data_IF_915446037653
#
_entry.id   IF_915446037653
#
_cell.length_a   1.000
_cell.length_b   1.000
_cell.length_c   1.000
_cell.angle_alpha   90.00
_cell.angle_beta   90.00
_cell.angle_gamma   90.00
#
_symmetry.space_group_name_H-M   'P 1'
#
loop_
_entity.id
_entity.type
_entity.pdbx_description
1 polymer ?
#
# COMPACT_ATOMS: atom_id res chain seq x y z
N UNK A 1 -5.07 -2.55 29.69
CA UNK A 1 -5.88 -1.35 28.05
C UNK A 1 -4.62 -1.37 27.58
N UNK A 2 -4.55 -1.42 26.34
CA UNK A 2 -3.29 -0.88 25.25
C UNK A 2 -4.13 0.63 24.70
N UNK A 3 -2.57 1.08 25.28
CA UNK A 3 -2.68 2.50 24.76
C UNK A 3 -2.72 3.16 23.60
N UNK A 4 -2.89 3.71 22.46
CA UNK A 4 -2.62 4.10 21.22
C UNK A 4 -2.42 5.68 21.26
N UNK A 5 -1.75 6.49 20.56
CA UNK A 5 -1.50 8.32 20.09
C UNK A 5 -2.55 8.49 20.06
N UNK A 6 -3.02 9.45 20.36
CA UNK A 6 -4.26 10.08 19.73
C UNK A 6 -4.40 10.60 18.67
N UNK A 7 -3.27 11.03 17.81
CA UNK A 7 -3.45 11.52 16.29
C UNK A 7 -3.73 10.08 15.26
N UNK A 8 -3.09 8.81 16.14
CA UNK A 8 -3.36 7.18 15.17
C UNK A 8 -5.12 6.91 15.85
N UNK A 9 -5.67 7.29 16.61
CA UNK A 9 -6.84 6.82 17.11
C UNK A 9 -7.81 7.75 16.36
N UNK A 10 -7.56 9.14 15.91
CA UNK A 10 -8.42 9.87 15.35
C UNK A 10 -8.29 9.17 13.86
N UNK A 11 -6.62 9.19 12.83
CA UNK A 11 -6.95 8.69 12.17
C UNK A 11 -7.27 6.96 12.02
N UNK A 12 -7.54 6.31 13.05
CA UNK A 12 -8.28 4.82 12.74
C UNK A 12 -9.68 4.86 13.12
N UNK A 13 -10.35 6.62 13.43
CA UNK A 13 -11.80 6.61 13.45
C UNK A 13 -11.93 7.08 12.25
N UNK A 14 -11.31 7.17 11.20
CA UNK A 14 -11.44 7.97 9.68
C UNK A 14 -11.72 9.63 9.73
N UNK A 15 -11.18 9.92 10.97
CA UNK A 15 -11.57 11.73 10.97
C UNK A 15 -10.09 12.31 9.77
N UNK A 16 -9.43 12.08 10.15
CA UNK A 16 -8.21 12.29 9.39
C UNK A 16 -7.00 11.78 9.33
N UNK A 17 -5.73 12.30 8.74
CA UNK A 17 -4.88 11.89 8.02
C UNK A 17 -4.35 11.99 9.78
N UNK A 18 -2.79 11.36 10.19
CA UNK A 18 -2.21 11.82 11.40
C UNK A 18 -1.75 13.11 11.68
N UNK A 19 -1.18 13.11 10.91
CA UNK A 19 -0.59 14.86 10.40
C UNK A 19 -1.57 15.76 10.96
N UNK A 20 -2.89 16.06 10.27
CA UNK A 20 -3.86 16.63 10.45
C UNK A 20 -4.38 16.54 11.89
N UNK A 21 -4.31 15.31 12.36
CA UNK A 21 -4.95 15.22 13.98
C UNK A 21 -3.70 15.71 14.69
N UNK A 22 -2.50 16.00 14.74
CA UNK A 22 -1.61 16.87 15.28
C UNK A 22 -1.50 18.46 14.89
N UNK A 23 -2.06 18.59 14.21
CA UNK A 23 -2.75 19.91 13.48
C UNK A 23 -4.11 20.25 14.36
N UNK A 24 -4.84 19.76 14.99
CA UNK A 24 -6.48 19.64 15.14
C UNK A 24 -5.91 19.93 16.77
N UNK A 25 -5.09 19.33 17.11
CA UNK A 25 -4.30 18.95 18.90
C UNK A 25 -4.11 20.05 19.00
N UNK A 26 -2.80 20.80 18.24
CA UNK A 26 -1.97 22.01 18.27
C UNK A 26 -3.04 23.11 18.50
N UNK A 27 -4.09 23.25 17.64
CA UNK A 27 -4.90 24.06 17.47
C UNK A 27 -5.94 24.16 18.76
N UNK A 28 -5.57 23.19 19.56
CA UNK A 28 -6.85 23.18 20.85
C UNK A 28 -7.98 22.25 20.91
N UNK A 29 -8.79 22.14 19.61
CA UNK A 29 -9.70 21.72 18.92
C UNK A 29 -10.36 20.33 19.69
N UNK A 30 -8.79 19.49 20.09
CA UNK A 30 -9.55 18.09 20.82
C UNK A 30 -9.63 17.93 21.97
N UNK A 31 -10.44 17.33 22.78
CA UNK A 31 -10.38 17.22 24.11
C UNK A 31 -9.91 15.58 24.31
N UNK A 32 -10.17 15.17 25.32
CA UNK A 32 -10.38 13.66 25.97
C UNK A 32 -10.65 13.70 27.36
N UNK A 33 -11.71 12.79 27.30
CA UNK A 33 -12.78 13.05 28.59
C UNK A 33 -12.49 14.55 29.08
N UNK A 34 -13.55 15.16 28.35
CA UNK A 34 -13.68 16.84 28.72
C UNK A 34 -12.09 17.88 28.53
N UNK A 35 -10.95 16.99 28.93
CA UNK A 35 -9.97 18.13 29.26
C UNK A 35 -9.13 18.07 27.40
N UNK A 36 -8.28 19.33 27.78
CA UNK A 36 -7.38 19.57 26.53
C UNK A 36 -6.72 18.71 25.84
N UNK A 37 -6.64 17.98 24.98
CA UNK A 37 -5.30 16.87 24.29
C UNK A 37 -3.90 17.61 24.02
N UNK A 38 -3.31 17.12 24.18
CA UNK A 38 -1.75 17.88 23.45
C UNK A 38 -0.88 17.12 22.74
N UNK A 39 0.07 17.09 22.27
CA UNK A 39 0.41 16.45 21.15
C UNK A 39 1.66 15.29 22.01
N UNK A 40 1.14 14.09 21.30
CA UNK A 40 1.40 12.75 22.28
C UNK A 40 0.49 12.11 23.67
N UNK A 41 -0.40 12.58 23.32
CA UNK A 41 -1.66 11.89 24.43
C UNK A 41 -2.07 11.16 23.88
N UNK A 42 -2.13 9.77 25.16
CA UNK A 42 -2.26 8.27 24.68
C UNK A 42 -4.02 8.47 24.89
N UNK A 43 -4.69 7.90 24.27
CA UNK A 43 -5.69 7.07 24.56
C UNK A 43 -6.26 5.77 24.32
N UNK A 44 -7.65 4.99 25.05
CA UNK A 44 -7.95 3.98 25.16
C UNK A 44 -9.11 3.54 24.39
N UNK A 45 -9.90 2.30 24.45
CA UNK A 45 -10.82 2.58 23.35
C UNK A 45 -12.29 3.28 24.70
N UNK A 46 -11.65 3.05 26.22
CA UNK A 46 -12.71 3.85 26.75
C UNK A 46 -12.54 5.35 27.18
N UNK A 47 -12.03 5.91 26.07
CA UNK A 47 -11.71 7.47 26.63
C UNK A 47 -12.59 7.77 25.44
N UNK A 48 -13.18 8.76 25.93
CA UNK A 48 -14.43 9.98 24.88
C UNK A 48 -13.08 10.87 24.30
N UNK A 49 -13.77 11.13 22.99
CA UNK A 49 -12.15 11.71 22.20
C UNK A 49 -13.33 13.03 21.45
N UNK A 50 -13.20 14.18 22.00
CA UNK A 50 -14.02 15.13 20.80
C UNK A 50 -12.86 16.05 19.88
N UNK A 51 -13.74 16.15 18.76
CA UNK A 51 -12.97 17.06 18.18
C UNK A 51 -14.43 18.32 17.59
N UNK A 52 -13.48 19.45 18.08
CA UNK A 52 -14.55 20.64 17.84
C UNK A 52 -15.91 20.62 18.84
N UNK A 53 -16.47 20.05 19.94
CA UNK A 53 -17.54 19.30 20.57
C UNK A 53 -18.40 18.32 19.78
N UNK A 54 -17.80 17.55 18.40
CA UNK A 54 -18.44 16.30 18.33
C UNK A 54 -17.45 15.06 18.50
N UNK A 55 -18.31 14.09 19.48
CA UNK A 55 -17.53 12.88 19.79
C UNK A 55 -17.62 11.79 18.69
N UNK A 56 -15.65 11.82 18.71
CA UNK A 56 -15.23 10.80 17.63
C UNK A 56 -14.97 9.41 18.19
N UNK A 57 -15.67 8.51 17.39
CA UNK A 57 -15.73 7.24 17.83
C UNK A 57 -15.35 5.98 16.33
N UNK A 58 -14.79 5.12 17.15
CA UNK A 58 -14.25 4.18 16.03
C UNK A 58 -15.33 3.36 15.28
N UNK A 59 -15.21 3.28 13.74
CA UNK A 59 -16.28 2.02 13.16
C UNK A 59 -15.76 1.38 12.95
N UNK A 60 -16.80 0.14 13.35
CA UNK A 60 -16.19 -1.19 13.59
C UNK A 60 -15.99 -1.94 12.26
N UNK A 61 -16.54 -1.30 10.98
CA UNK A 61 -16.00 -1.97 9.77
C UNK A 61 -14.85 -2.05 9.51
N UNK A 62 -13.86 -3.34 9.18
CA UNK A 62 -12.71 -3.63 8.87
C UNK A 62 -13.27 -3.48 7.34
N UNK A 63 -12.47 -2.52 6.59
CA UNK A 63 -12.33 -2.41 5.05
C UNK A 63 -11.61 -2.91 4.48
N UNK A 64 -10.98 -4.02 3.44
CA UNK A 64 -10.04 -4.46 2.72
C UNK A 64 -10.57 -4.49 1.25
N UNK A 65 -9.99 -3.68 0.45
CA UNK A 65 -10.64 -3.90 -1.25
C UNK A 65 -9.02 -4.37 -1.92
N UNK A 66 -9.47 -4.66 -3.02
CA UNK A 66 -8.32 -4.83 -4.32
C UNK A 66 -8.98 -3.92 -5.34
N UNK A 67 -8.03 -3.13 -5.77
CA UNK A 67 -8.14 -2.69 -6.75
C UNK A 67 -7.08 -2.38 -7.91
N UNK A 68 -7.99 -2.36 -9.27
CA UNK A 68 -6.71 -2.47 -10.70
C UNK A 68 -6.52 -0.92 -10.61
N UNK A 69 -5.32 -0.27 -10.28
CA UNK A 69 -4.93 0.94 -10.64
C UNK A 69 -4.73 1.34 -12.11
N UNK A 70 -5.27 1.71 -12.77
CA UNK A 70 -5.13 2.40 -13.91
C UNK A 70 -4.03 3.02 -14.26
N UNK A 71 -2.95 3.39 -15.35
CA UNK A 71 -1.56 4.36 -15.77
C UNK A 71 -2.55 5.72 -15.49
N UNK A 72 -1.87 6.43 -14.97
CA UNK A 72 -1.58 7.73 -14.94
C UNK A 72 -2.67 8.07 -13.52
N UNK A 73 -2.46 7.56 -12.60
CA UNK A 73 -3.14 7.86 -11.49
C UNK A 73 -1.75 7.93 -10.08
N UNK A 74 -1.68 8.18 -9.30
CA UNK A 74 -0.76 8.62 -8.30
C UNK A 74 -1.49 8.33 -6.89
N UNK A 75 -0.05 7.24 -6.71
CA UNK A 75 -0.68 6.48 -5.39
C UNK A 75 -0.07 7.63 -3.81
N UNK A 76 -1.09 8.35 -4.11
CA UNK A 76 -1.07 9.39 -2.57
C UNK A 76 -2.61 9.82 -2.06
N UNK A 77 -2.49 10.46 -1.03
CA UNK A 77 -3.69 10.78 -0.14
C UNK A 77 -3.54 12.42 -0.01
N UNK A 78 -2.97 13.07 -0.37
CA UNK A 78 -2.91 14.46 -1.00
C UNK A 78 -3.48 15.20 -1.80
N UNK A 79 -4.24 15.94 -0.84
CA UNK A 79 -5.35 16.67 -1.90
C UNK A 79 -4.09 18.12 -3.04
N UNK A 80 -3.23 18.18 -2.63
CA UNK A 80 -2.68 18.85 -3.84
C UNK A 80 -2.23 17.95 -5.28
N UNK A 81 -2.52 16.61 -5.32
CA UNK A 81 -2.41 15.95 -6.08
C UNK A 81 -4.10 15.40 -6.60
N UNK A 82 -4.02 16.38 -8.19
CA UNK A 82 -5.82 16.18 -8.93
C UNK A 82 -5.75 14.60 -9.27
N UNK A 83 -4.99 13.79 -9.54
CA UNK A 83 -5.04 12.58 -9.91
C UNK A 83 -4.79 11.40 -9.03
N UNK A 84 -5.14 11.54 -7.63
CA UNK A 84 -4.97 11.04 -7.08
C UNK A 84 -6.02 9.49 -6.87
N UNK A 85 -5.14 8.49 -6.06
CA UNK A 85 -6.32 7.13 -6.14
C UNK A 85 -7.61 7.27 -5.03
N UNK A 86 -7.09 8.08 -4.03
CA UNK A 86 -8.27 8.42 -3.12
C UNK A 86 -9.61 9.41 -4.01
N UNK A 87 -9.34 10.17 -4.48
CA UNK A 87 -10.13 11.47 -5.51
C UNK A 87 -10.82 10.17 -6.67
N UNK A 88 -10.16 9.08 -6.83
CA UNK A 88 -10.34 8.46 -8.06
C UNK A 88 -11.46 7.21 -8.00
N UNK A 89 -11.09 6.97 -6.57
CA UNK A 89 -11.52 5.74 -6.22
C UNK A 89 -13.38 6.15 -5.78
N UNK A 90 -13.08 7.46 -4.79
CA UNK A 90 -14.42 8.41 -4.47
C UNK A 90 -14.80 6.92 -3.42
N UNK A 91 -14.42 6.03 -2.26
CA UNK A 91 -14.89 5.15 -1.25
C UNK A 91 -15.85 6.32 -0.54
N UNK A 92 -16.78 5.95 0.10
CA UNK A 92 -17.86 6.32 1.39
C UNK A 92 -17.23 6.38 2.42
N UNK A 93 -16.17 5.53 2.55
CA UNK A 93 -15.03 6.13 4.25
C UNK A 93 -14.11 6.31 3.62
N UNK A 94 -12.92 6.37 4.46
CA UNK A 94 -11.84 6.95 4.46
C UNK A 94 -10.93 5.45 4.17
N UNK A 95 -10.65 5.66 3.32
CA UNK A 95 -9.36 4.42 2.88
C UNK A 95 -8.14 5.14 2.87
N UNK A 96 -7.26 4.24 2.46
CA UNK A 96 -5.96 4.25 2.13
C UNK A 96 -5.06 3.30 1.14
N UNK A 97 -4.03 3.13 0.80
CA UNK A 97 -3.57 2.42 -0.34
C UNK A 97 -2.27 1.50 0.35
N UNK A 98 -2.03 0.20 0.61
CA UNK A 98 -1.17 -0.18 1.11
C UNK A 98 -0.18 -0.57 0.00
N UNK A 99 0.65 0.16 0.04
CA UNK A 99 1.35 0.37 -0.41
C UNK A 99 1.33 1.37 -1.89
N UNK A 100 2.26 1.30 -2.93
CA UNK A 100 2.49 2.31 -3.75
C UNK A 100 2.44 1.61 -5.30
N UNK A 101 2.06 2.15 -6.22
CA UNK A 101 2.39 1.86 -7.78
C UNK A 101 2.87 2.96 -8.23
N UNK A 102 4.29 2.86 -9.30
CA UNK A 102 3.83 4.68 -10.12
C UNK A 102 2.69 4.66 -10.91
N UNK A 103 3.12 6.37 -11.02
CA UNK A 103 1.68 6.56 -12.27
C UNK A 103 2.13 6.08 -13.03
N UNK A 104 2.94 5.44 -14.02
CA UNK A 104 2.97 5.22 -15.19
C UNK A 104 2.76 3.20 -14.66
N UNK A 105 2.77 2.59 -13.83
CA UNK A 105 1.92 1.04 -13.70
C UNK A 105 0.74 1.21 -13.08
N UNK A 106 0.40 -0.05 -13.89
CA UNK A 106 -0.77 -0.23 -13.09
C UNK A 106 -1.03 -1.70 -12.58
N UNK A 107 -2.04 -1.85 -12.34
CA UNK A 107 -2.44 -3.69 -11.26
C UNK A 107 -2.69 -3.08 -10.08
N UNK A 108 -2.55 -4.24 -9.74
CA UNK A 108 -3.30 -4.50 -7.94
C UNK A 108 -2.43 -3.57 -7.03
N UNK A 109 -3.55 -3.07 -6.33
CA UNK A 109 -3.38 -2.01 -5.57
C UNK A 109 -4.24 -2.39 -4.20
N UNK A 110 -4.16 -3.44 -2.69
CA UNK A 110 -4.94 -2.94 -1.78
C UNK A 110 -5.21 -1.64 -1.56
N UNK A 111 -6.79 -1.65 -0.71
CA UNK A 111 -6.98 -0.27 -0.04
C UNK A 111 -7.44 -0.77 1.68
N UNK A 112 -7.61 -0.04 2.53
CA UNK A 112 -8.02 -0.09 4.09
C UNK A 112 -8.09 0.71 4.65
N UNK A 113 -9.24 0.54 5.52
CA UNK A 113 -8.83 1.87 6.61
C UNK A 113 -8.19 1.55 7.75
N UNK A 114 -7.68 0.24 8.22
CA UNK A 114 -6.80 -0.30 8.78
C UNK A 114 -5.64 -0.22 9.04
N UNK A 115 -4.76 0.93 9.72
CA UNK A 115 -3.45 1.59 9.32
C UNK A 115 -2.49 0.27 9.92
N UNK A 116 -2.63 -0.32 10.86
CA UNK A 116 -1.96 -1.51 11.26
C UNK A 116 -1.55 -3.22 10.23
N UNK A 117 -2.57 -3.10 9.52
CA UNK A 117 -2.86 -3.84 8.23
C UNK A 117 -1.57 -3.46 7.12
N UNK A 118 -1.90 -2.08 7.08
CA UNK A 118 -0.27 -1.37 5.70
C UNK A 118 0.68 -1.83 6.47
N UNK A 119 1.19 -1.67 8.10
CA UNK A 119 2.39 -1.79 8.30
C UNK A 119 2.81 -3.19 8.33
N UNK A 120 2.06 -4.39 8.70
CA UNK A 120 2.48 -5.60 8.39
C UNK A 120 2.57 -6.33 6.84
N UNK A 121 1.47 -6.07 6.07
CA UNK A 121 1.84 -6.19 4.87
C UNK A 121 2.99 -5.75 3.93
N UNK A 122 3.33 -3.82 4.48
CA UNK A 122 4.75 -3.31 3.80
C UNK A 122 5.75 -3.01 4.22
N UNK A 123 6.20 -4.09 5.70
CA UNK A 123 7.48 -4.04 5.89
C UNK A 123 7.92 -4.98 5.32
N UNK A 124 9.37 -4.57 4.84
CA UNK A 124 10.46 -5.35 3.80
C UNK A 124 10.85 -6.42 4.67
N UNK A 125 10.96 -6.42 5.85
CA UNK A 125 11.52 -7.80 6.86
C UNK A 125 10.69 -8.80 6.73
N UNK A 126 9.17 -8.46 6.68
CA UNK A 126 8.47 -9.61 6.68
C UNK A 126 8.53 -10.14 5.04
N UNK A 127 8.94 -9.89 4.23
CA UNK A 127 9.40 -10.50 2.95
C UNK A 127 8.05 -11.13 1.76
N UNK A 128 7.01 -10.30 2.17
CA UNK A 128 5.97 -10.18 1.36
C UNK A 128 5.80 -10.46 -0.03
N UNK A 129 5.54 -11.17 -0.58
CA UNK A 129 5.73 -11.48 -2.52
C UNK A 129 4.26 -10.63 -2.98
N UNK A 130 4.99 -10.00 -4.39
CA UNK A 130 4.65 -9.06 -4.93
C UNK A 130 5.25 -9.75 -6.07
N UNK A 131 4.23 -9.83 -7.28
CA UNK A 131 4.15 -10.81 -8.58
C UNK A 131 3.76 -9.07 -9.67
N UNK A 132 4.49 -9.60 -10.70
CA UNK A 132 4.30 -8.78 -11.78
C UNK A 132 4.33 -9.08 -12.94
N UNK A 133 3.69 -8.60 -14.33
CA UNK A 133 4.39 -8.63 -15.65
C UNK A 133 5.05 -7.49 -15.64
N UNK A 134 6.34 -8.17 -16.97
CA UNK A 134 6.57 -6.70 -16.87
C UNK A 134 7.03 -6.93 -18.87
N UNK A 135 6.81 -5.88 -19.47
CA UNK A 135 7.15 -6.23 -20.67
C UNK A 135 8.21 -4.62 -20.89
N UNK A 136 9.23 -5.51 -21.61
CA UNK A 136 10.28 -4.47 -22.63
C UNK A 136 10.20 -3.75 -23.86
N UNK A 137 11.19 -3.35 -24.10
CA UNK A 137 11.38 -2.86 -25.45
C UNK A 137 12.16 -3.99 -26.34
N UNK A 138 12.83 -5.19 -25.99
CA UNK A 138 13.80 -5.75 -26.68
C UNK A 138 13.85 -7.20 -25.91
N UNK A 139 13.77 -8.21 -27.36
CA UNK A 139 14.20 -9.60 -26.26
C UNK A 139 14.71 -9.66 -25.18
N UNK A 140 13.82 -10.80 -24.57
CA UNK A 140 14.29 -10.88 -23.18
C UNK A 140 15.27 -12.45 -23.55
N UNK A 141 16.48 -12.40 -22.95
CA UNK A 141 17.12 -13.68 -23.23
C UNK A 141 17.77 -14.19 -21.54
N UNK A 142 18.02 -15.32 -21.86
CA UNK A 142 18.16 -16.15 -20.43
C UNK A 142 19.18 -15.51 -19.47
N UNK A 143 20.92 -14.81 -20.23
CA UNK A 143 21.57 -14.13 -19.11
C UNK A 143 20.92 -12.75 -18.72
N UNK A 144 19.49 -11.99 -19.27
CA UNK A 144 19.18 -11.28 -18.78
C UNK A 144 18.19 -11.48 -17.19
N UNK A 145 17.39 -12.77 -17.42
CA UNK A 145 16.85 -13.33 -16.89
C UNK A 145 17.48 -13.61 -15.32
N UNK A 146 18.80 -14.12 -15.70
CA UNK A 146 19.86 -14.94 -14.44
C UNK A 146 20.37 -13.43 -13.77
N UNK A 147 20.82 -12.40 -14.66
CA UNK A 147 20.88 -11.46 -13.53
C UNK A 147 19.73 -10.51 -12.64
N UNK A 148 18.83 -10.84 -12.94
CA UNK A 148 17.69 -10.23 -12.45
C UNK A 148 17.06 -10.90 -11.17
N UNK A 149 17.32 -12.00 -11.01
CA UNK A 149 17.01 -13.27 -10.48
C UNK A 149 18.30 -13.59 -9.52
N UNK A 150 19.90 -12.83 -9.74
CA UNK A 150 20.55 -12.61 -8.27
C UNK A 150 20.53 -11.66 -7.68
N UNK A 151 19.88 -10.51 -8.42
CA UNK A 151 19.81 -8.77 -8.03
C UNK A 151 20.56 -8.45 -9.19
N UNK A 152 20.13 -6.93 -8.74
CA UNK A 152 21.15 -6.14 -9.92
C UNK A 152 21.25 -5.01 -9.02
N UNK A 153 22.34 -4.03 -9.48
CA UNK A 153 22.67 -2.89 -8.37
C UNK A 153 22.07 -1.51 -8.86
N UNK A 154 21.26 -0.94 -8.04
CA UNK A 154 20.56 -0.02 -8.25
C UNK A 154 20.58 0.72 -6.62
N UNK A 155 20.50 2.57 -7.15
CA UNK A 155 20.40 3.33 -5.92
C UNK A 155 21.61 3.06 -5.27
N UNK A 156 22.65 2.82 -5.56
CA UNK A 156 23.96 2.16 -4.73
C UNK A 156 23.86 0.98 -3.19
N UNK A 157 22.92 0.39 -4.03
CA UNK A 157 22.87 -1.49 -3.00
C UNK A 157 22.46 -2.51 -4.42
N UNK A 158 22.76 -3.48 -3.74
CA UNK A 158 22.15 -4.98 -4.72
C UNK A 158 20.95 -5.25 -4.43
N UNK A 159 20.15 -5.06 -5.35
CA UNK A 159 18.81 -5.65 -4.89
C UNK A 159 18.52 -7.10 -4.16
N UNK A 160 17.55 -7.92 -3.66
CA UNK A 160 17.39 -8.96 -2.94
C UNK A 160 17.05 -10.26 -4.45
N UNK A 161 17.66 -10.90 -3.96
CA UNK A 161 17.65 -12.13 -5.12
C UNK A 161 16.26 -12.34 -5.17
N UNK A 162 15.40 -12.39 -6.34
CA UNK A 162 13.90 -12.66 -6.67
C UNK A 162 13.84 -13.97 -7.45
N UNK A 163 12.76 -14.18 -7.68
CA UNK A 163 12.09 -15.16 -8.89
C UNK A 163 11.81 -13.86 -10.15
N UNK A 164 12.37 -15.18 -11.69
CA UNK A 164 12.19 -14.34 -13.14
C UNK A 164 12.29 -15.34 -13.51
N UNK A 165 11.06 -15.27 -14.36
CA UNK A 165 10.84 -16.19 -15.52
C UNK A 165 10.32 -15.18 -17.20
N UNK A 166 11.12 -16.12 -17.94
CA UNK A 166 10.41 -15.31 -19.55
C UNK A 166 9.07 -16.45 -19.58
N UNK A 167 8.13 -14.87 -20.16
CA UNK A 167 6.77 -15.55 -20.47
C UNK A 167 6.53 -15.01 -22.18
N UNK A 168 7.25 -14.27 -22.41
CA UNK A 168 7.62 -13.90 -23.53
C UNK A 168 8.42 -13.52 -24.53
N UNK A 169 8.43 -13.14 -25.56
CA UNK A 169 9.64 -12.93 -26.53
C UNK A 169 9.90 -11.16 -25.93
N UNK A 170 9.30 -10.36 -25.25
CA UNK A 170 9.50 -9.29 -24.62
C UNK A 170 8.97 -9.34 -23.19
N UNK A 171 8.77 -10.34 -23.05
CA UNK A 171 7.50 -10.37 -21.56
C UNK A 171 8.46 -11.10 -20.57
N UNK A 172 8.48 -10.77 -19.09
CA UNK A 172 8.41 -11.78 -18.23
C UNK A 172 7.98 -11.45 -16.65
N UNK A 173 8.07 -12.28 -16.09
CA UNK A 173 7.37 -12.40 -14.54
C UNK A 173 8.12 -12.39 -13.44
N UNK A 174 7.73 -11.67 -12.63
CA UNK A 174 8.84 -11.38 -11.38
C UNK A 174 7.89 -10.95 -9.92
N UNK A 175 8.95 -12.04 -8.94
CA UNK A 175 8.31 -11.94 -8.05
C UNK A 175 9.31 -11.23 -7.11
N UNK A 176 8.66 -10.33 -6.06
CA UNK A 176 9.68 -9.50 -5.35
C UNK A 176 8.86 -9.55 -4.17
N UNK A 177 10.05 -9.88 -3.01
CA UNK A 177 9.71 -9.50 -1.90
C UNK A 177 10.11 -7.82 -1.16
N UNK A 178 11.07 -7.60 -1.85
CA UNK A 178 11.11 -5.68 -1.65
C UNK A 178 10.80 -4.78 -2.62
N UNK A 179 10.60 -3.71 -2.03
CA UNK A 179 9.78 -2.54 -3.23
C UNK A 179 10.83 -1.15 -2.85
N UNK A 180 11.89 -1.16 -3.68
CA UNK A 180 12.85 0.20 -3.82
C UNK A 180 11.79 1.27 -4.80
N UNK A 181 12.31 2.07 -4.41
CA UNK A 181 11.70 3.32 -5.37
C UNK A 181 11.97 2.82 -7.26
N UNK A 182 10.95 2.61 -7.85
CA UNK A 182 11.06 2.44 -9.19
C UNK A 182 12.05 1.47 -9.40
N UNK A 183 12.18 -0.24 -8.99
CA UNK A 183 13.00 -0.57 -8.70
C UNK A 183 13.07 -1.66 -10.06
N UNK A 184 11.84 -2.37 -10.25
CA UNK A 184 12.42 -3.35 -11.46
C UNK A 184 12.72 -1.93 -13.05
N UNK A 185 12.05 -1.06 -12.78
CA UNK A 185 12.41 -0.17 -14.05
C UNK A 185 14.22 0.25 -14.05
N UNK A 186 14.54 0.51 -13.02
CA UNK A 186 15.81 0.88 -12.49
C UNK A 186 16.65 -0.47 -12.73
N UNK A 187 16.15 -1.59 -12.37
CA UNK A 187 16.69 -2.93 -12.68
C UNK A 187 16.80 -3.45 -14.37
N UNK A 188 15.91 -3.45 -14.97
CA UNK A 188 15.86 -3.48 -16.48
C UNK A 188 16.74 -2.60 -17.11
N UNK A 189 16.63 -1.04 -16.84
CA UNK A 189 17.52 -0.09 -17.19
C UNK A 189 19.13 -0.06 -17.55
N UNK A 190 19.61 -0.53 -16.13
CA UNK A 190 20.51 -1.15 -16.08
C UNK A 190 21.24 -2.20 -16.41
N UNK A 191 20.31 -3.45 -17.02
CA UNK A 191 20.79 -4.39 -18.02
C UNK A 191 20.09 -4.03 -19.10
N UNK A 192 20.09 -2.59 -19.55
CA UNK A 192 19.72 -2.32 -21.04
C UNK A 192 18.70 -2.54 -21.70
N UNK A 193 17.56 -2.33 -20.76
CA UNK A 193 16.41 -2.50 -21.25
C UNK A 193 15.36 -1.69 -20.36
N UNK A 194 14.63 -1.08 -21.42
CA UNK A 194 13.61 -0.02 -20.92
C UNK A 194 12.11 -0.76 -20.88
N UNK A 195 11.19 -0.69 -19.32
CA UNK A 195 10.11 -1.28 -19.38
C UNK A 195 8.78 -0.35 -20.31
N UNK A 196 7.75 -1.36 -21.15
CA UNK A 196 6.75 -0.65 -22.07
C UNK A 196 5.94 -1.10 -20.91
N UNK A 197 5.21 -1.63 -20.55
CA UNK A 197 4.74 -1.99 -19.50
C UNK A 197 4.97 -3.16 -18.06
N UNK A 198 4.24 -2.21 -16.87
CA UNK A 198 4.37 -2.54 -16.13
C UNK A 198 2.55 -3.06 -14.65
N UNK A 199 2.54 -4.66 -14.53
CA UNK A 199 1.23 -4.42 -14.09
C UNK A 199 1.37 -5.87 -13.00
N UNK A 200 1.28 -5.36 -11.49
CA UNK A 200 0.96 -6.10 -10.62
C UNK A 200 0.03 -6.84 -10.33
N UNK A 201 -0.40 -8.35 -10.48
CA UNK A 201 -1.05 -9.14 -10.20
C UNK A 201 -1.36 -9.93 -9.34
N UNK A 202 -0.41 -9.76 -8.24
CA UNK A 202 -0.82 -10.43 -6.91
C UNK A 202 0.42 -9.59 -5.89
N UNK A 203 -0.45 -9.65 -5.25
CA UNK A 203 -0.28 -9.19 -3.41
C UNK A 203 -0.17 -10.11 -2.77
N UNK A 204 0.95 -11.10 -2.13
CA UNK A 204 0.54 -12.39 -1.24
C UNK A 204 -0.35 -13.11 -1.60
N UNK A 205 -1.33 -13.45 -1.05
CA UNK A 205 -2.45 -14.51 -1.81
C UNK A 205 -3.44 -13.82 -2.83
N UNK A 206 -3.75 -12.57 -2.83
CA UNK A 206 -4.56 -11.57 -3.47
C UNK A 206 -4.26 -11.63 -4.43
N UNK A 207 -5.10 -12.14 -5.45
CA UNK A 207 -4.68 -11.81 -6.97
C UNK A 207 -5.85 -10.74 -7.74
N UNK A 208 -5.00 -10.23 -8.56
CA UNK A 208 -5.62 -9.32 -9.34
C UNK A 208 -7.38 -9.59 -10.00
N UNK A 209 -6.59 -11.33 -10.47
CA UNK A 209 -7.76 -11.32 -11.27
C UNK A 209 -8.60 -10.85 -12.57
N UNK A 210 -9.59 -11.16 -12.27
CA UNK A 210 -10.57 -10.29 -13.93
C UNK A 210 -11.01 -8.82 -14.08
N UNK A 211 -10.20 -8.44 -12.71
CA UNK A 211 -10.27 -6.80 -12.69
C UNK A 211 -9.84 -6.11 -13.31
N UNK A 212 -11.29 -5.65 -14.22
CA UNK A 212 -10.65 -4.57 -15.24
C UNK A 212 -9.95 -3.02 -14.61
N UNK A 213 -8.79 -2.38 -15.71
CA UNK A 213 -8.55 -0.95 -14.73
C UNK A 213 -9.24 0.07 -14.71
N UNK A 214 -9.03 0.34 -13.51
CA UNK A 214 -10.46 1.23 -12.70
C UNK A 214 -11.54 0.55 -11.68
N UNK A 215 -11.31 -0.47 -11.66
CA UNK A 215 -12.95 -1.66 -11.17
C UNK A 215 -11.88 -2.06 -9.60
N UNK A 216 -12.72 -2.35 -9.02
CA UNK A 216 -12.80 -2.93 -7.67
C UNK A 216 -13.31 -3.51 -7.08
N UNK A 217 -13.06 -4.68 -6.23
CA UNK A 217 -13.55 -5.64 -5.17
C UNK A 217 -13.38 -5.61 -4.11
N UNK A 218 -14.35 -5.77 -2.67
CA UNK A 218 -14.35 -6.54 -1.72
C UNK A 218 -13.29 -8.05 -1.59
N UNK A 219 -12.32 -8.01 -0.79
CA UNK A 219 -11.73 -9.06 -0.36
C UNK A 219 -12.80 -10.01 -0.29
N UNK A 220 -12.72 -11.16 -0.37
CA UNK A 220 -13.72 -12.47 0.05
C UNK A 220 -13.18 -12.67 1.51
N UNK A 221 -14.03 -13.45 2.12
CA UNK A 221 -13.76 -14.08 3.68
C UNK A 221 -12.70 -15.11 3.29
N UNK A 222 -12.69 -16.16 2.12
CA UNK A 222 -11.49 -17.09 2.32
C UNK A 222 -10.00 -16.17 2.05
N UNK A 223 -9.89 -15.37 1.13
CA UNK A 223 -8.50 -14.47 0.83
C UNK A 223 -8.48 -13.65 2.17
N UNK A 224 -8.99 -13.34 3.12
CA UNK A 224 -8.97 -12.75 4.08
C UNK A 224 -8.48 -13.23 5.41
N UNK A 225 -9.15 -14.85 5.82
CA UNK A 225 -8.95 -15.29 6.38
C UNK A 225 -7.36 -16.03 5.86
N UNK A 226 -6.95 -16.48 4.64
CA UNK A 226 -5.37 -16.97 4.62
C UNK A 226 -4.80 -15.75 4.73
N UNK A 227 -4.76 -14.67 3.99
CA UNK A 227 -4.10 -13.06 4.15
C UNK A 227 -4.00 -13.11 6.18
N UNK A 228 -4.86 -12.90 6.98
CA UNK A 228 -4.57 -13.23 8.89
C UNK A 228 -3.64 -14.14 8.87
N UNK A 229 -4.35 -15.14 8.29
CA UNK A 229 -2.73 -16.64 8.96
C UNK A 229 -1.29 -16.17 7.94
N UNK A 230 -1.17 -15.70 7.26
CA UNK A 230 -0.17 -15.24 6.70
C UNK A 230 0.61 -14.04 7.34
N UNK A 231 -0.15 -13.05 7.97
CA UNK A 231 0.38 -11.70 8.60
C UNK A 231 0.36 -12.30 10.52
N UNK A 232 0.17 -13.89 10.92
CA UNK A 232 0.57 -13.70 11.91
C UNK A 232 1.46 -13.99 12.68
N UNK A 233 2.95 -14.40 11.95
CA UNK A 233 4.24 -13.50 12.22
C UNK A 233 4.81 -12.57 11.57
N UNK A 234 4.16 -11.61 10.80
CA UNK A 234 4.31 -10.21 10.86
C UNK A 234 4.54 -9.23 11.61
N UNK A 235 5.25 -8.88 12.19
CA UNK A 235 5.20 -7.57 12.88
C UNK A 235 5.18 -6.30 12.44
#
# INVERSE_FOLDING_TARGET
>A
MEQIRLNKYLSDCGFCSRRKADEYIEMKCVKVNGKQAAIGTKVSNDDVVEVNGEIIYKKDESTLIAFNKPKGIVCTTSENETNNIIDYINYPIRIYPIGRLDKDSQGLILLTNEGDLVNKIMRSRNQHEKEYIVKVDRVVNQQFIDHMKKGVEILGTITKPCKAYQTGPKEFDLVLTQGLNRQIRRMCEKLGYNVTSLTRIRIMNIKLGDLQPGEMRKINKKELEELKKMLEHSE
#
